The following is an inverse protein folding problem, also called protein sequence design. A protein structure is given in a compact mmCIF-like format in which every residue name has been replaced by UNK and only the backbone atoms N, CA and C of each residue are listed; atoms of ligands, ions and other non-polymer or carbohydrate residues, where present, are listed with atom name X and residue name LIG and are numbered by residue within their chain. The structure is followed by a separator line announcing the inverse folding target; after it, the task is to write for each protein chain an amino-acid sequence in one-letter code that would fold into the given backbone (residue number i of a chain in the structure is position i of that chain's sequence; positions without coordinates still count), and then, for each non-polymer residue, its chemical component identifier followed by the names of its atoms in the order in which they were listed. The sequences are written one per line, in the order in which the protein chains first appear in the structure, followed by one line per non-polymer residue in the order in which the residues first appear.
data_IF_953120497477
#
_entry.id   IF_953120497477
#
_cell.length_a   1.000
_cell.length_b   1.000
_cell.length_c   1.000
_cell.angle_alpha   90.00
_cell.angle_beta   90.00
_cell.angle_gamma   90.00
#
_symmetry.space_group_name_H-M   'P 1'
#
loop_
_entity.id
_entity.type
_entity.pdbx_description
1 polymer ?
#
# COMPACT_ATOMS: atom_id res chain seq x y z
N UNK A 1 12.96 2.94 26.36
CA UNK A 1 12.77 2.97 24.78
C UNK A 1 11.74 2.86 24.44
N UNK A 2 10.85 4.07 23.94
CA UNK A 2 9.96 4.80 23.86
C UNK A 2 8.90 3.93 23.16
N UNK A 3 8.21 3.24 24.10
CA UNK A 3 6.98 2.10 23.34
C UNK A 3 5.51 2.89 22.68
N UNK A 4 5.89 3.65 21.53
CA UNK A 4 4.74 4.82 21.12
C UNK A 4 3.78 3.96 20.08
N UNK A 5 4.98 2.79 19.45
CA UNK A 5 3.85 2.22 18.01
C UNK A 5 4.27 0.67 17.97
N UNK A 6 3.49 0.34 17.50
CA UNK A 6 3.88 -1.33 17.21
C UNK A 6 4.18 -1.85 16.27
N UNK A 7 4.27 -0.39 15.22
CA UNK A 7 5.05 -0.64 13.84
C UNK A 7 4.64 0.91 13.37
N UNK A 8 6.08 0.84 12.47
CA UNK A 8 6.30 1.70 11.99
C UNK A 8 6.53 1.55 10.17
N UNK A 9 5.32 2.31 9.31
CA UNK A 9 5.08 2.71 7.62
C UNK A 9 6.15 3.54 7.46
N UNK A 10 6.67 3.12 6.28
CA UNK A 10 7.38 4.40 5.94
C UNK A 10 7.50 4.19 4.32
N UNK A 11 6.98 5.20 3.47
CA UNK A 11 7.25 5.66 2.43
C UNK A 11 8.32 6.14 1.82
N UNK A 12 8.97 5.26 0.69
CA UNK A 12 10.48 5.61 0.81
C UNK A 12 10.79 6.88 0.20
N UNK A 13 9.89 7.57 -0.68
CA UNK A 13 10.01 8.66 -1.44
C UNK A 13 10.83 9.65 -0.76
N UNK A 14 10.62 10.00 0.46
CA UNK A 14 11.49 10.81 1.59
C UNK A 14 12.68 10.57 2.11
N UNK A 15 12.97 9.39 1.49
CA UNK A 15 14.21 8.88 2.26
C UNK A 15 15.39 8.37 1.11
N UNK A 16 14.92 8.41 0.46
CA UNK A 16 15.85 8.39 -1.38
C UNK A 16 15.93 9.84 -2.22
N UNK A 17 15.44 10.58 -1.46
CA UNK A 17 15.33 12.18 -2.86
C UNK A 17 16.71 13.15 -1.78
N UNK A 18 17.41 13.26 -2.68
CA UNK A 18 18.75 14.54 -2.54
C UNK A 18 18.54 15.40 -3.61
N UNK A 19 18.83 17.01 -3.29
CA UNK A 19 19.05 17.90 -3.88
C UNK A 19 20.63 17.59 -4.47
N UNK A 20 20.89 17.92 -5.74
CA UNK A 20 22.20 17.78 -6.69
C UNK A 20 22.43 19.56 -5.98
N UNK A 21 23.70 19.95 -7.15
CA UNK A 21 24.43 20.97 -6.77
C UNK A 21 23.50 22.76 -7.59
N UNK A 22 22.90 22.53 -8.18
CA UNK A 22 21.79 23.13 -8.90
C UNK A 22 20.52 23.18 -8.13
N UNK A 23 20.02 22.32 -7.27
CA UNK A 23 19.00 22.13 -6.51
C UNK A 23 17.84 21.13 -7.48
N UNK A 24 17.93 20.93 -8.10
CA UNK A 24 17.21 19.58 -8.68
C UNK A 24 17.44 18.50 -8.03
N UNK A 25 15.92 18.13 -7.91
CA UNK A 25 16.11 16.80 -6.75
C UNK A 25 15.84 15.22 -7.78
N UNK A 26 16.94 14.31 -7.30
CA UNK A 26 16.94 13.13 -7.87
C UNK A 26 16.63 11.99 -6.60
N UNK A 27 16.77 11.07 -7.16
CA UNK A 27 16.79 9.57 -6.33
C UNK A 27 18.53 9.10 -6.15
N UNK A 28 18.45 8.96 -4.67
CA UNK A 28 20.52 8.38 -4.51
C UNK A 28 19.79 7.35 -3.51
N UNK A 29 20.87 6.22 -3.89
CA UNK A 29 20.62 5.01 -2.66
C UNK A 29 20.78 4.84 -1.26
N UNK A 30 19.59 4.31 -1.10
CA UNK A 30 19.02 4.51 0.64
C UNK A 30 20.34 3.75 1.37
N UNK A 31 20.93 3.22 1.11
CA UNK A 31 22.18 2.65 1.80
C UNK A 31 22.84 4.03 2.18
N UNK A 32 22.84 5.04 1.61
CA UNK A 32 23.54 6.25 1.27
C UNK A 32 23.66 7.34 2.01
N UNK A 33 21.97 6.96 2.32
CA UNK A 33 21.39 8.20 2.85
C UNK A 33 21.75 7.96 4.76
N UNK A 34 21.41 8.87 5.53
CA UNK A 34 21.36 8.71 7.04
C UNK A 34 20.34 7.55 7.59
N UNK A 35 19.68 7.67 6.74
CA UNK A 35 18.26 6.80 7.13
C UNK A 35 17.92 5.62 7.10
N UNK A 36 19.23 4.86 6.40
CA UNK A 36 19.25 3.39 6.53
C UNK A 36 19.79 2.81 7.55
N UNK A 37 20.40 3.37 8.53
CA UNK A 37 20.27 3.34 10.13
C UNK A 37 18.81 3.04 10.79
N UNK A 38 18.04 3.50 10.15
CA UNK A 38 16.79 3.35 10.85
C UNK A 38 15.84 2.17 10.43
N UNK A 39 16.56 1.42 9.25
CA UNK A 39 15.51 0.25 8.63
C UNK A 39 15.42 -0.74 9.72
N UNK A 40 16.28 -1.18 10.65
CA UNK A 40 15.87 -2.20 11.74
C UNK A 40 14.70 -1.71 12.46
N UNK A 41 14.28 -0.67 12.41
CA UNK A 41 13.10 0.01 13.30
C UNK A 41 11.93 0.16 12.22
N UNK A 42 12.08 -0.07 11.21
CA UNK A 42 10.78 0.04 9.95
C UNK A 42 9.90 -1.56 9.96
N UNK A 43 8.79 -1.46 10.23
CA UNK A 43 8.22 -2.41 10.02
C UNK A 43 7.95 -2.92 8.21
N UNK A 44 7.65 -1.63 7.69
CA UNK A 44 7.41 -2.30 6.26
C UNK A 44 7.61 -0.95 5.84
N UNK A 45 8.77 -1.18 4.77
CA UNK A 45 8.75 0.26 3.46
C UNK A 45 8.37 0.13 2.38
N UNK A 46 7.69 1.19 1.90
CA UNK A 46 6.83 0.98 0.67
C UNK A 46 7.37 1.77 -0.28
N UNK A 47 7.88 0.90 -1.84
CA UNK A 47 8.72 2.24 -2.45
C UNK A 47 7.17 1.58 -3.92
N UNK A 48 7.62 2.70 -5.13
CA UNK A 48 7.13 2.12 -6.49
C UNK A 48 8.33 1.34 -6.90
N UNK A 49 8.06 0.67 -8.24
CA UNK A 49 8.89 0.25 -9.20
C UNK A 49 10.26 0.81 -9.73
N UNK A 50 9.80 2.15 -9.39
CA UNK A 50 10.71 3.07 -9.95
C UNK A 50 11.68 3.73 -8.97
N UNK A 51 11.13 3.64 -7.40
CA UNK A 51 12.28 3.31 -6.17
C UNK A 51 12.91 2.29 -5.93
N UNK A 52 12.48 1.10 -6.44
CA UNK A 52 12.88 -0.28 -5.67
C UNK A 52 14.49 0.02 -6.32
N UNK A 53 15.28 0.44 -7.02
CA UNK A 53 16.16 0.29 -7.20
C UNK A 53 17.27 0.86 -6.02
N UNK A 54 16.77 2.31 -6.35
CA UNK A 54 17.19 2.87 -4.59
C UNK A 54 17.18 2.42 -3.43
N UNK A 55 15.96 1.76 -3.10
CA UNK A 55 15.73 1.20 -1.96
C UNK A 55 16.93 -0.08 -1.80
N UNK A 56 17.49 -0.61 -3.04
CA UNK A 56 18.21 -1.76 -2.61
C UNK A 56 17.44 -3.06 -2.21
N UNK A 57 16.41 -3.42 -2.88
CA UNK A 57 15.74 -4.37 -1.84
C UNK A 57 15.63 -5.31 -1.58
N UNK A 58 17.06 -6.01 -2.19
CA UNK A 58 17.83 -7.52 -1.44
C UNK A 58 18.21 -7.19 -0.05
N UNK A 59 18.87 -6.03 0.07
CA UNK A 59 19.71 -5.64 1.01
C UNK A 59 18.51 -5.01 2.42
N UNK A 60 17.44 -4.25 1.99
CA UNK A 60 16.56 -3.73 2.89
C UNK A 60 15.68 -4.73 3.40
N UNK A 61 15.52 -5.84 2.23
CA UNK A 61 14.37 -7.29 3.12
C UNK A 61 15.29 -7.78 4.26
N UNK A 62 16.31 -7.70 4.36
CA UNK A 62 16.94 -8.42 5.73
C UNK A 62 16.79 -7.34 6.79
N UNK A 63 16.01 -6.33 6.80
CA UNK A 63 16.12 -5.66 8.31
C UNK A 63 14.78 -4.95 8.20
N UNK A 64 13.71 -5.22 7.28
CA UNK A 64 12.71 -4.95 7.29
C UNK A 64 11.52 -5.35 5.90
N UNK A 65 10.22 -5.09 6.16
CA UNK A 65 9.50 -5.91 4.69
C UNK A 65 9.11 -4.93 3.65
N UNK A 66 9.83 -5.35 2.44
CA UNK A 66 10.04 -4.09 2.01
C UNK A 66 8.66 -4.42 0.65
N UNK A 67 8.51 -3.54 0.82
CA UNK A 67 6.67 -3.26 -0.55
C UNK A 67 7.19 -2.38 -1.66
N UNK A 68 7.05 -3.17 -2.76
CA UNK A 68 7.35 -2.86 -3.98
C UNK A 68 5.92 -2.91 -4.86
N UNK A 69 5.27 -1.16 -5.10
CA UNK A 69 4.04 -0.99 -5.91
C UNK A 69 4.40 -1.63 -7.13
N UNK A 70 3.72 -2.32 -8.52
CA UNK A 70 4.05 -2.49 -9.78
C UNK A 70 2.70 -2.04 -10.52
N UNK A 71 2.32 -1.30 -10.12
CA UNK A 71 1.55 -0.14 -10.64
C UNK A 71 0.06 -1.23 -10.99
N UNK A 72 -0.24 -1.51 -12.34
CA UNK A 72 -1.22 -2.62 -13.03
C UNK A 72 -1.43 -4.17 -12.69
N UNK A 73 0.24 -4.47 -12.25
CA UNK A 73 0.81 -5.25 -12.00
C UNK A 73 0.66 -5.86 -10.67
N UNK A 74 0.52 -4.68 -9.58
CA UNK A 74 -0.47 -4.66 -8.39
C UNK A 74 0.79 -4.38 -7.20
N UNK A 75 1.56 -5.51 -6.57
CA UNK A 75 2.33 -5.13 -5.67
C UNK A 75 3.01 -6.43 -5.33
N UNK A 76 4.53 -6.21 -4.86
CA UNK A 76 5.22 -7.19 -4.24
C UNK A 76 5.84 -7.09 -2.76
N UNK A 77 5.62 -7.83 -2.15
CA UNK A 77 5.90 -8.04 -0.60
C UNK A 77 7.82 -8.81 -0.37
N UNK A 78 8.94 -8.23 0.17
CA UNK A 78 9.51 -9.08 0.24
C UNK A 78 10.12 -8.92 1.93
N UNK A 79 10.22 -9.90 2.37
CA UNK A 79 11.35 -10.08 3.77
C UNK A 79 11.96 -11.26 3.73
N UNK A 80 12.80 -11.31 4.87
CA UNK A 80 13.93 -12.21 5.14
C UNK A 80 13.10 -13.57 4.72
N UNK A 81 14.19 -13.89 3.66
CA UNK A 81 13.47 -15.52 3.19
C UNK A 81 12.66 -15.69 2.51
N UNK A 82 11.72 -14.62 1.88
CA UNK A 82 10.84 -15.10 1.56
C UNK A 82 9.94 -13.23 0.83
N UNK A 83 8.85 -14.29 -0.43
CA UNK A 83 8.53 -12.96 -1.10
C UNK A 83 6.97 -13.52 -1.62
N UNK A 84 5.81 -12.45 -1.55
CA UNK A 84 4.64 -12.81 -2.08
C UNK A 84 3.81 -11.81 -3.04
N UNK A 85 3.42 -12.14 -4.05
CA UNK A 85 2.95 -11.21 -5.08
C UNK A 85 1.30 -10.92 -4.81
N UNK A 86 1.11 -10.21 -5.20
CA UNK A 86 -0.34 -9.58 -4.87
C UNK A 86 -1.07 -9.27 -5.90
N UNK A 87 -2.41 -9.81 -5.96
CA UNK A 87 -2.91 -9.02 -7.47
C UNK A 87 -3.27 -7.42 -7.55
N UNK A 88 -3.34 -7.00 -8.61
CA UNK A 88 -3.87 -5.52 -8.97
C UNK A 88 -5.39 -5.51 -9.12
N UNK A 89 -6.62 -4.26 -8.59
CA UNK A 89 -7.37 -4.13 -9.17
C UNK A 89 -7.39 -3.83 -10.61
N UNK A 90 -8.78 -3.60 -11.22
CA UNK A 90 -8.33 -3.13 -12.80
C UNK A 90 -8.90 -1.78 -12.13
N UNK A 91 -8.19 -1.08 -12.75
CA UNK A 91 -8.50 0.72 -12.99
C UNK A 91 -8.16 1.39 -14.15
N UNK A 92 -9.12 2.61 -14.36
CA UNK A 92 -8.56 3.56 -15.91
C UNK A 92 -7.73 4.41 -14.72
N UNK A 93 -6.44 4.60 -15.48
CA UNK A 93 -5.55 5.67 -15.02
C UNK A 93 -5.39 7.10 -15.58
N UNK A 94 -6.18 8.18 -14.90
CA UNK A 94 -6.26 9.35 -15.01
C UNK A 94 -5.55 10.12 -13.99
N UNK A 95 -5.15 9.86 -13.36
CA UNK A 95 -3.71 10.42 -12.10
C UNK A 95 -3.59 9.77 -11.23
N UNK A 96 -2.21 9.90 -10.90
CA UNK A 96 -1.14 8.47 -9.92
C UNK A 96 -1.07 9.43 -8.82
N UNK A 97 -1.48 11.21 -8.65
CA UNK A 97 -1.48 11.64 -7.58
C UNK A 97 -2.21 10.72 -6.16
N UNK A 98 -1.62 10.82 -5.23
CA UNK A 98 -2.03 10.11 -4.03
C UNK A 98 -2.20 8.65 -3.66
N UNK A 99 -1.91 7.92 -5.14
CA UNK A 99 -2.26 6.43 -5.01
C UNK A 99 -1.36 5.73 -4.37
N UNK A 100 0.10 6.05 -3.77
CA UNK A 100 0.66 5.21 -3.35
C UNK A 100 0.63 5.39 -1.70
N UNK A 101 0.38 6.97 -1.35
CA UNK A 101 -0.53 7.38 -0.05
C UNK A 101 -1.76 6.49 0.03
N UNK A 102 -2.59 6.38 -0.74
CA UNK A 102 -4.13 5.52 -0.62
C UNK A 102 -3.75 3.89 -0.50
N UNK A 103 -2.74 3.51 -1.12
CA UNK A 103 -2.10 1.88 -0.53
C UNK A 103 -1.61 1.86 0.66
N UNK A 104 -0.54 2.51 1.26
CA UNK A 104 0.18 2.91 2.45
C UNK A 104 -1.63 2.83 3.17
N UNK A 105 -2.46 3.83 3.09
CA UNK A 105 -3.95 4.13 4.00
C UNK A 105 -4.74 2.43 4.12
N UNK A 106 -4.29 2.00 2.80
CA UNK A 106 -5.66 0.73 2.42
C UNK A 106 -4.45 -0.17 3.46
N UNK A 107 -3.49 -0.39 3.13
CA UNK A 107 -2.26 -1.94 3.97
C UNK A 107 -2.56 -1.26 4.97
N UNK A 108 -2.41 0.14 5.95
CA UNK A 108 -2.09 0.01 7.12
C UNK A 108 -3.15 0.00 8.12
N UNK A 109 -4.75 0.14 7.30
CA UNK A 109 -5.99 -0.28 7.45
C UNK A 109 -6.42 -1.72 8.08
N UNK A 110 -5.63 -2.71 7.14
CA UNK A 110 -5.84 -3.94 6.82
C UNK A 110 -4.68 -4.75 8.05
N UNK A 111 -3.99 -4.41 8.22
CA UNK A 111 -3.55 -4.41 9.38
C UNK A 111 -3.72 -3.84 11.12
N UNK A 112 -4.39 -3.02 10.75
CA UNK A 112 -5.16 -2.78 12.03
C UNK A 112 -6.89 -3.58 12.42
N UNK A 113 -7.21 -4.01 11.04
CA UNK A 113 -8.03 -5.45 11.03
C UNK A 113 -7.66 -6.93 11.47
N UNK A 114 -6.51 -6.68 11.55
CA UNK A 114 -5.30 -8.06 11.63
C UNK A 114 -5.44 -8.71 11.03
N UNK A 115 -5.55 -8.49 9.63
CA UNK A 115 -5.37 -9.16 8.39
C UNK A 115 -3.89 -9.49 8.08
N UNK A 116 -3.15 -10.37 7.41
CA UNK A 116 -1.86 -10.41 7.01
C UNK A 116 -1.21 -9.54 6.39
N UNK A 117 -0.02 -9.53 6.00
CA UNK A 117 0.30 -8.34 4.89
C UNK A 117 0.39 -8.58 3.80
N UNK A 118 0.01 -9.65 3.40
CA UNK A 118 -0.25 -9.88 1.95
C UNK A 118 -1.34 -9.30 1.95
N UNK A 119 -2.38 -9.86 2.70
CA UNK A 119 -4.03 -9.59 2.00
C UNK A 119 -4.15 -8.03 2.52
N UNK A 120 -3.54 -7.28 3.57
CA UNK A 120 -3.28 -5.79 4.18
C UNK A 120 -2.76 -5.29 2.49
N UNK A 121 -1.93 -5.66 2.21
CA UNK A 121 -1.86 -5.48 0.69
C UNK A 121 -2.44 -5.65 -0.36
N UNK A 122 -3.67 -6.68 -0.31
CA UNK A 122 -4.46 -6.85 -1.51
C UNK A 122 -4.89 -5.37 -1.09
N UNK A 123 -6.08 -4.99 0.00
CA UNK A 123 -6.33 -3.80 0.38
C UNK A 123 -5.88 -2.70 -0.24
N UNK A 124 -4.35 -2.51 0.07
CA UNK A 124 -3.58 -1.75 -0.58
C UNK A 124 -3.85 -1.16 -1.80
N UNK A 125 -3.39 -2.39 -2.39
CA UNK A 125 -3.88 -2.33 -4.16
C UNK A 125 -5.11 -2.10 -4.60
N UNK A 126 -6.58 -2.26 -4.06
CA UNK A 126 -7.95 -1.72 -3.61
C UNK A 126 -7.70 -0.39 -3.97
N UNK A 127 -7.30 0.19 -3.08
CA UNK A 127 -7.45 1.66 -2.73
C UNK A 127 -6.27 2.44 -3.39
N UNK A 128 -5.19 1.78 -3.97
CA UNK A 128 -3.92 2.91 -4.70
C UNK A 128 -5.30 2.52 -6.20
N UNK A 129 -5.81 1.55 -6.55
CA UNK A 129 -6.39 1.15 -8.10
C UNK A 129 -7.69 2.33 -7.78
N UNK A 130 -8.17 2.75 -6.75
CA UNK A 130 -9.59 3.65 -6.50
C UNK A 130 -9.15 4.83 -6.67
N UNK A 131 -8.14 5.22 -6.21
CA UNK A 131 -7.07 6.87 -6.39
C UNK A 131 -6.24 7.19 -7.67
N UNK A 132 -6.36 5.99 -8.28
CA UNK A 132 -5.42 6.56 -9.90
C UNK A 132 -6.72 6.87 -11.19
N UNK A 133 -8.14 6.58 -10.92
CA UNK A 133 -8.91 6.82 -11.37
C UNK A 133 -9.74 7.94 -11.21
N UNK A 134 -9.61 8.94 -10.65
CA UNK A 134 -9.98 10.86 -10.10
C UNK A 134 -8.53 11.42 -10.42
N UNK A 135 -9.22 12.43 -10.37
CA UNK A 135 -8.23 13.80 -10.94
C UNK A 135 -8.07 14.11 -9.31
N UNK A 136 -6.31 14.79 -8.94
CA UNK A 136 -6.06 15.35 -7.60
C UNK A 136 -5.72 14.54 -6.61
N UNK A 137 -6.16 15.19 -5.24
CA UNK A 137 -5.76 14.50 -4.38
C UNK A 137 -6.97 13.30 -3.70
N UNK A 138 -7.01 12.05 -3.30
CA UNK A 138 -7.94 11.31 -3.56
C UNK A 138 -9.02 11.24 -2.65
N UNK A 139 -10.36 11.65 -2.45
CA UNK A 139 -11.49 11.33 -2.42
C UNK A 139 -12.45 9.61 -2.72
N UNK A 140 -12.86 9.38 -1.84
CA UNK A 140 -13.52 7.72 -1.51
C UNK A 140 -15.15 7.73 -1.32
N UNK A 141 -15.45 7.22 -1.98
CA UNK A 141 -17.48 7.68 -1.77
C UNK A 141 -17.70 6.90 -0.58
N UNK A 142 -18.33 7.81 0.35
CA UNK A 142 -19.09 6.49 1.92
C UNK A 142 -19.38 5.63 1.48
N UNK A 143 -20.27 5.08 0.86
CA UNK A 143 -20.90 3.86 0.45
C UNK A 143 -19.79 2.49 0.00
N UNK A 144 -18.52 3.11 -0.58
CA UNK A 144 -17.54 1.78 -1.02
C UNK A 144 -16.62 2.20 0.34
N UNK A 145 -16.17 3.01 1.57
CA UNK A 145 -15.83 2.88 2.77
C UNK A 145 -16.77 1.81 3.25
N UNK A 146 -17.91 1.99 3.69
CA UNK A 146 -19.05 1.18 4.47
C UNK A 146 -18.55 -0.34 3.90
N UNK A 147 -18.96 -0.73 2.38
CA UNK A 147 -19.03 -1.97 2.15
C UNK A 147 -17.56 -2.62 2.29
N UNK A 148 -15.89 -2.05 2.48
CA UNK A 148 -14.83 -2.27 3.01
C UNK A 148 -15.03 -2.68 3.97
N UNK A 149 -15.65 -1.60 4.87
CA UNK A 149 -16.09 -2.02 6.33
C UNK A 149 -16.55 -3.55 6.47
N UNK A 150 -17.52 -3.40 6.11
CA UNK A 150 -18.63 -4.78 6.31
C UNK A 150 -17.56 -5.70 6.15
N UNK A 151 -17.12 -5.90 5.04
CA UNK A 151 -15.85 -6.71 4.41
C UNK A 151 -14.58 -7.32 5.58
N UNK A 152 -14.18 -6.17 6.02
CA UNK A 152 -13.14 -6.50 7.15
C UNK A 152 -13.78 -7.13 8.24
N UNK A 153 -15.01 -6.58 8.99
CA UNK A 153 -16.39 -7.44 10.03
C UNK A 153 -16.35 -8.40 9.82
N UNK A 154 -16.55 -8.87 8.91
CA UNK A 154 -16.98 -10.19 8.38
C UNK A 154 -15.44 -11.00 8.24
N UNK A 155 -14.59 -10.78 8.12
CA UNK A 155 -13.30 -11.22 7.78
C UNK A 155 -12.66 -11.69 9.17
N UNK A 156 -13.06 -10.58 10.10
CA UNK A 156 -12.64 -10.93 11.37
C UNK A 156 -13.08 -11.61 12.20
N UNK A 157 -14.69 -12.12 11.92
CA UNK A 157 -15.34 -12.78 12.81
C UNK A 157 -15.34 -14.09 12.29
N UNK A 158 -14.85 -14.62 11.11
CA UNK A 158 -14.73 -15.94 10.18
C UNK A 158 -13.14 -16.34 10.90
N UNK A 159 -12.05 -15.30 11.64
CA UNK A 159 -10.76 -15.66 11.64
C UNK A 159 -10.44 -16.47 13.04
N UNK A 160 -10.01 -17.24 13.26
CA UNK A 160 -9.58 -17.85 14.81
C UNK A 160 -8.88 -17.29 15.59
N UNK A 161 -7.52 -16.45 14.60
CA UNK A 161 -6.53 -15.67 15.47
C UNK A 161 -6.52 -14.47 14.62
N UNK A 162 -6.31 -13.34 15.10
CA UNK A 162 -5.24 -12.19 14.55
C UNK A 162 -4.20 -12.30 13.63
N UNK A 163 -3.67 -12.32 12.94
CA UNK A 163 -2.44 -12.23 11.76
C UNK A 163 -1.13 -11.44 12.93
N UNK A 164 -1.10 -10.58 13.91
CA UNK A 164 -0.83 -9.71 14.38
C UNK A 164 -0.33 -9.16 16.01
N UNK A 165 0.69 -9.76 16.18
CA UNK A 165 0.66 -10.51 18.01
C UNK A 165 2.04 -9.65 17.72
N UNK A 166 1.78 -8.29 19.12
CA UNK A 166 3.19 -7.57 19.08
C UNK A 166 3.56 -6.65 17.76
N UNK A 167 4.81 -7.04 17.68
CA UNK A 167 5.68 -6.61 16.46
C UNK A 167 5.83 -7.65 15.35
N UNK A 168 4.98 -8.78 15.89
CA UNK A 168 5.10 -10.15 15.12
C UNK A 168 3.87 -10.05 13.78
N UNK A 169 4.13 -10.34 12.67
CA UNK A 169 3.59 -9.90 10.91
C UNK A 169 3.45 -11.38 10.67
N UNK A 170 2.22 -11.83 10.30
CA UNK A 170 2.20 -12.99 8.77
C UNK A 170 2.45 -12.32 8.01
N UNK A 171 3.18 -13.77 7.19
CA UNK A 171 3.52 -12.39 5.90
C UNK A 171 2.49 -13.41 4.79
N UNK A 172 2.66 -14.46 4.50
CA UNK A 172 1.93 -15.61 4.15
C UNK A 172 0.64 -14.69 3.80
N UNK A 173 -0.23 -15.23 2.83
CA UNK A 173 -1.84 -15.34 2.25
C UNK A 173 -2.55 -16.29 3.32
N UNK A 174 -3.59 -15.69 4.14
CA UNK A 174 -4.41 -16.32 4.66
C UNK A 174 -5.32 -17.15 3.94
N UNK A 175 -5.87 -18.57 4.59
CA UNK A 175 -7.22 -19.03 3.75
C UNK A 175 -7.96 -18.53 3.22
N UNK A 176 -8.44 -17.58 3.75
CA UNK A 176 -9.82 -16.51 2.79
C UNK A 176 -8.96 -15.26 2.27
N UNK A 177 -8.02 -15.44 1.88
CA UNK A 177 -7.59 -14.18 0.67
C UNK A 177 -8.18 -14.30 -0.84
N UNK A 178 -8.29 -15.49 -1.36
CA UNK A 178 -9.26 -15.35 -2.50
C UNK A 178 -10.83 -14.79 -1.92
N UNK A 179 -11.28 -15.18 -1.37
CA UNK A 179 -12.52 -14.46 -0.70
C UNK A 179 -12.48 -12.85 -0.58
N UNK A 180 -11.47 -12.25 0.40
CA UNK A 180 -11.15 -11.13 0.57
C UNK A 180 -11.18 -10.73 -0.97
N UNK A 181 -10.10 -11.32 -1.72
CA UNK A 181 -10.22 -10.66 -3.25
C UNK A 181 -11.66 -10.37 -3.56
N UNK A 182 -11.86 -11.38 -4.09
CA UNK A 182 -13.66 -11.34 -4.66
C UNK A 182 -14.55 -10.31 -4.18
N UNK A 183 -14.82 -10.19 -2.58
CA UNK A 183 -15.09 -9.19 -2.01
C UNK A 183 -14.83 -7.65 -2.08
N UNK A 184 -13.65 -7.38 -2.50
CA UNK A 184 -13.13 -6.06 -2.44
C UNK A 184 -13.57 -6.42 -4.47
N UNK A 185 -13.32 -6.72 -5.20
CA UNK A 185 -13.91 -7.09 -6.82
C UNK A 185 -14.86 -6.33 -6.81
N UNK A 186 -16.22 -6.93 -6.14
CA UNK A 186 -17.60 -6.44 -6.16
C UNK A 186 -17.26 -4.72 -5.77
N UNK A 187 -17.03 -4.83 -4.62
CA UNK A 187 -16.80 -3.51 -3.68
C UNK A 187 -16.42 -2.16 -5.23
N UNK A 188 -15.62 -2.81 -5.81
CA UNK A 188 -14.57 -1.94 -6.57
C UNK A 188 -15.40 -1.57 -7.83
N UNK A 189 -16.77 -2.40 -8.55
CA UNK A 189 -17.83 -2.17 -9.21
C UNK A 189 -18.76 -0.89 -8.79
N UNK A 190 -18.74 -0.55 -7.50
CA UNK A 190 -19.39 0.47 -6.90
C UNK A 190 -18.86 1.83 -6.92
N UNK A 191 -18.10 1.82 -7.74
CA UNK A 191 -17.13 2.76 -8.21
C UNK A 191 -17.22 3.30 -9.52
N UNK A 192 -17.54 2.23 -10.71
CA UNK A 192 -17.83 2.77 -11.78
C UNK A 192 -18.94 3.46 -12.34
N UNK A 193 -20.02 3.10 -11.40
CA UNK A 193 -21.60 3.41 -11.75
C UNK A 193 -21.80 4.61 -11.95
N UNK A 194 -20.71 5.91 -11.09
CA UNK A 194 -20.76 7.31 -11.08
C UNK A 194 -20.78 7.57 -12.49
N UNK A 195 -21.92 8.36 -12.85
CA UNK A 195 -21.27 9.63 -14.33
C UNK A 195 -20.34 10.30 -14.23
N UNK A 196 -19.29 10.17 -15.13
CA UNK A 196 -18.17 10.80 -15.09
C UNK A 196 -18.97 12.57 -15.19
N UNK A 197 -18.82 12.94 -14.31
CA UNK A 197 -19.18 14.59 -14.43
C UNK A 197 -17.88 15.19 -15.44
N UNK A 198 -18.17 15.10 -16.59
CA UNK A 198 -17.87 15.87 -17.69
C UNK A 198 -18.76 17.00 -17.41
N UNK A 199 -18.33 17.98 -16.88
CA UNK A 199 -18.58 19.23 -16.30
C UNK A 199 -17.88 20.55 -16.22
N UNK A 200 -16.84 20.56 -15.98
CA UNK A 200 -15.92 21.75 -15.99
C UNK A 200 -14.92 21.89 -17.11
N UNK A 201 -14.99 21.87 -18.13
CA UNK A 201 -14.53 22.18 -19.10
C UNK A 201 -15.16 23.12 -20.27
N UNK A 202 -16.22 24.21 -19.52
CA UNK A 202 -16.64 25.39 -20.64
C UNK A 202 -17.04 26.21 -20.16
N UNK A 203 -15.80 27.17 -20.81
CA UNK A 203 -15.87 29.01 -20.59
C UNK A 203 -14.96 29.40 -19.60
N UNK A 204 -13.73 30.09 -20.60
CA UNK A 204 -12.74 31.02 -20.40
C UNK A 204 -11.90 31.90 -21.40
#
# INVERSE_FOLDING_TARGET
MIRLCRAVLVDTQALIRAFDGEGAVGHVALETTPYARLLPRVAFLKASSEEAPYVGVEISRRRCCVIVTEGRDGCRLYWDGGEARVAPFSAVQVDPTGAGDSFLAGFAAGLLWGLSATDAALLGNFFGAAAVSQVGVPTFHPKMLQAVKEILEEMTIKRSSPCINGATFTFERSNMHEELHASLQEAAKLMSEQPTNAAFFDGA
#
